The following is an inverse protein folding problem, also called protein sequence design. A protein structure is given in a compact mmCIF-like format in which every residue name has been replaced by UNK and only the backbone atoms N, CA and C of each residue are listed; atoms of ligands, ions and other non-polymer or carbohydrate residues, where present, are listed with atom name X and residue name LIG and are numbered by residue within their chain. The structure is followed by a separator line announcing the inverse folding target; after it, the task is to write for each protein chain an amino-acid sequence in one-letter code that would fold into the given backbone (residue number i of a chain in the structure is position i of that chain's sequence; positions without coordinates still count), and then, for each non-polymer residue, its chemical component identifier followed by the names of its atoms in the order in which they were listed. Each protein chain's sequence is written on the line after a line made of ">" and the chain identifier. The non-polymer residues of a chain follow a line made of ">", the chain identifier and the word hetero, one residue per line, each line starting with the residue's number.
data_IF_577023102433
#
_entry.id   IF_577023102433
#
_cell.length_a   1.000
_cell.length_b   1.000
_cell.length_c   1.000
_cell.angle_alpha   90.00
_cell.angle_beta   90.00
_cell.angle_gamma   90.00
#
_symmetry.space_group_name_H-M   'P 1'
#
loop_
_entity.id
_entity.type
_entity.pdbx_description
1 polymer ?
#
# COMPACT_ATOMS: atom_id res chain seq x y z
N UNK A 1 -8.66 -17.02 -16.01
CA UNK A 1 -8.56 -15.39 -15.66
C UNK A 1 -8.95 -15.47 -13.82
N UNK A 2 -7.97 -15.73 -13.13
CA UNK A 2 -7.99 -15.50 -11.95
C UNK A 2 -8.14 -13.98 -11.61
N UNK A 3 -9.28 -13.10 -11.24
CA UNK A 3 -8.95 -11.82 -10.57
C UNK A 3 -9.02 -12.03 -9.11
N UNK A 4 -8.01 -11.23 -8.20
CA UNK A 4 -8.39 -11.28 -7.02
C UNK A 4 -9.06 -9.82 -6.74
N UNK A 5 -10.51 -10.37 -5.83
CA UNK A 5 -12.06 -9.41 -5.60
C UNK A 5 -11.41 -7.95 -4.25
N UNK A 6 -10.46 -8.42 -3.82
CA UNK A 6 -9.82 -8.04 -2.25
C UNK A 6 -8.39 -7.99 -1.69
N UNK A 7 -7.55 -7.21 -1.35
CA UNK A 7 -6.89 -7.19 -0.59
C UNK A 7 -6.48 -7.55 0.81
N UNK A 8 -5.79 -9.04 1.16
CA UNK A 8 -5.66 -9.36 2.32
C UNK A 8 -4.51 -9.20 3.15
N UNK A 9 -4.66 -8.33 3.88
CA UNK A 9 -3.45 -8.14 5.42
C UNK A 9 -3.35 -9.73 6.10
N UNK A 10 -2.31 -9.62 6.41
CA UNK A 10 -2.29 -11.55 6.95
C UNK A 10 -1.57 -10.51 8.44
N UNK A 11 -2.60 -11.23 9.63
CA UNK A 11 -2.52 -10.11 10.81
C UNK A 11 -1.37 -10.29 11.44
N UNK A 12 -0.57 -11.35 11.45
CA UNK A 12 0.89 -11.50 11.83
C UNK A 12 2.00 -10.66 11.28
N UNK A 13 1.66 -10.35 10.05
CA UNK A 13 2.90 -9.48 9.29
C UNK A 13 2.76 -7.80 9.66
N UNK A 14 1.72 -7.46 10.28
CA UNK A 14 1.70 -5.93 10.86
C UNK A 14 1.95 -5.30 12.10
N UNK A 15 3.09 -4.79 12.62
CA UNK A 15 3.48 -4.59 13.40
C UNK A 15 3.80 -3.46 13.87
N UNK A 16 2.57 -2.68 13.39
CA UNK A 16 1.98 -1.54 14.21
C UNK A 16 2.78 -0.28 12.97
N UNK A 17 3.40 -0.38 12.42
CA UNK A 17 4.31 0.27 11.30
C UNK A 17 2.79 0.40 10.01
N UNK A 18 2.80 1.85 9.58
CA UNK A 18 1.95 2.07 9.05
C UNK A 18 2.61 1.47 7.53
N UNK A 19 3.15 0.91 7.01
CA UNK A 19 4.40 0.25 5.78
C UNK A 19 3.26 -1.38 5.86
N UNK A 20 2.50 -1.69 4.87
CA UNK A 20 1.76 -3.04 5.08
C UNK A 20 2.46 -3.42 3.51
N UNK A 21 3.22 -4.88 3.46
CA UNK A 21 3.38 -5.12 2.54
C UNK A 21 2.19 -6.61 2.19
N UNK A 22 1.20 -5.83 1.27
CA UNK A 22 -0.02 -6.78 0.94
C UNK A 22 1.10 -7.96 0.14
N UNK A 23 -0.10 -9.11 0.89
CA UNK A 23 -0.06 -11.08 0.27
C UNK A 23 -0.73 -10.78 -1.54
N UNK A 24 0.27 -11.36 -2.77
CA UNK A 24 -0.68 -11.18 -3.85
C UNK A 24 -0.59 -10.39 -4.95
N UNK A 25 0.48 -8.84 -4.41
CA UNK A 25 0.80 -8.31 -4.76
C UNK A 25 2.50 -7.60 -5.13
N UNK A 26 3.29 -8.46 -5.67
CA UNK A 26 4.59 -8.55 -5.26
C UNK A 26 4.85 -6.81 -5.75
N UNK A 27 6.28 -6.32 -4.94
CA UNK A 27 6.83 -5.11 -5.26
C UNK A 27 5.74 -4.01 -5.18
N UNK A 28 4.36 -4.18 -4.35
CA UNK A 28 3.45 -3.06 -4.07
C UNK A 28 3.82 -2.78 -2.50
N UNK A 29 3.60 -1.68 -2.13
CA UNK A 29 3.91 -1.24 -0.63
C UNK A 29 2.17 -0.19 -0.39
N UNK A 30 1.72 -0.34 0.17
CA UNK A 30 0.76 0.05 1.01
C UNK A 30 0.81 0.48 1.97
N UNK A 31 0.09 1.52 2.34
CA UNK A 31 -0.04 2.50 3.49
C UNK A 31 -0.90 3.51 4.37
N UNK A 32 -1.24 3.97 5.20
CA UNK A 32 -2.02 4.34 5.80
C UNK A 32 -2.50 5.86 5.37
N UNK A 33 -3.61 6.79 5.65
CA UNK A 33 -4.02 8.31 5.67
C UNK A 33 -3.27 8.96 6.42
N UNK A 34 -3.15 8.08 7.68
CA UNK A 34 -1.78 8.51 8.92
C UNK A 34 -0.45 8.94 8.28
N UNK A 35 -0.01 7.90 7.27
CA UNK A 35 1.42 7.96 6.80
C UNK A 35 1.73 9.09 5.41
N UNK A 36 0.29 9.07 4.66
CA UNK A 36 0.38 10.49 3.91
C UNK A 36 0.03 11.68 4.19
N UNK A 37 -0.73 11.85 5.75
CA UNK A 37 -0.59 12.94 6.07
C UNK A 37 1.00 13.46 6.71
N UNK A 38 1.84 12.48 7.60
CA UNK A 38 2.85 12.32 7.87
C UNK A 38 3.97 12.96 6.64
N UNK A 39 4.07 12.22 5.54
CA UNK A 39 4.58 12.77 4.70
C UNK A 39 4.63 14.34 4.00
N UNK A 40 3.31 14.34 3.99
CA UNK A 40 2.67 16.22 3.16
C UNK A 40 3.42 16.84 4.56
N UNK A 41 3.13 16.11 5.90
CA UNK A 41 3.17 17.55 6.75
C UNK A 41 5.23 17.55 6.90
N UNK A 42 5.99 16.40 6.55
CA UNK A 42 7.21 16.91 6.71
C UNK A 42 8.06 16.96 5.33
N UNK A 43 7.37 17.17 4.32
CA UNK A 43 7.77 17.55 3.03
C UNK A 43 8.66 16.64 2.34
N UNK A 44 8.28 15.27 2.72
CA UNK A 44 9.13 14.58 2.06
C UNK A 44 8.87 14.37 -0.01
N UNK A 45 10.50 14.62 -0.73
CA UNK A 45 10.28 14.71 -1.73
C UNK A 45 10.23 13.77 -2.86
N UNK A 46 11.20 12.16 -2.35
CA UNK A 46 10.83 11.31 -2.80
C UNK A 46 9.99 10.05 -3.00
N UNK A 47 9.04 10.53 -2.40
CA UNK A 47 8.08 9.55 -2.13
C UNK A 47 6.48 10.13 -3.29
N UNK A 48 6.31 8.79 -4.08
CA UNK A 48 5.31 8.97 -4.88
C UNK A 48 3.94 8.19 -4.54
N UNK A 49 2.71 8.60 -3.97
CA UNK A 49 1.64 7.75 -3.77
C UNK A 49 0.59 8.19 -4.41
N UNK A 50 -0.27 7.06 -4.77
CA UNK A 50 -1.41 6.88 -5.43
C UNK A 50 -2.61 6.40 -4.82
N UNK A 51 -4.17 6.76 -4.70
CA UNK A 51 -5.16 6.42 -3.78
C UNK A 51 -5.41 4.96 -4.35
N UNK A 52 -5.42 4.45 -3.05
CA UNK A 52 -5.24 2.90 -3.39
C UNK A 52 -6.57 2.34 -4.44
N UNK A 53 -7.66 3.06 -4.49
CA UNK A 53 -8.71 2.77 -5.39
C UNK A 53 -7.98 3.03 -7.03
N UNK A 54 -6.89 3.54 -7.08
CA UNK A 54 -6.70 3.63 -8.11
C UNK A 54 -5.58 3.26 -8.92
N UNK A 55 -5.12 2.28 -8.19
CA UNK A 55 -4.33 1.06 -8.35
C UNK A 55 -4.61 0.17 -9.37
N UNK A 56 -4.01 -0.07 -10.65
CA UNK A 56 -4.28 -1.12 -11.28
C UNK A 56 -2.70 -2.08 -11.44
N UNK A 57 -3.33 -3.38 -11.13
CA UNK A 57 -2.20 -4.31 -10.90
C UNK A 57 -1.80 -4.49 -12.64
N UNK A 58 -0.61 -4.32 -13.00
CA UNK A 58 0.34 -4.51 -14.14
C UNK A 58 0.32 -6.03 -14.45
N UNK A 59 0.38 -7.17 -13.56
CA UNK A 59 0.36 -7.83 -13.60
C UNK A 59 -1.04 -9.26 -14.12
N UNK A 60 -1.06 -9.21 -15.73
CA UNK A 60 -1.40 -9.87 -16.57
C UNK A 60 -2.01 -8.37 -17.63
#
# INVERSE_FOLDING_TARGET
>A
MKSFDSIHIDIPTWNGDDILYPTGLPGTILTSEKFYDFIKKYKFTNINLIPAKEYKSKWY
#
